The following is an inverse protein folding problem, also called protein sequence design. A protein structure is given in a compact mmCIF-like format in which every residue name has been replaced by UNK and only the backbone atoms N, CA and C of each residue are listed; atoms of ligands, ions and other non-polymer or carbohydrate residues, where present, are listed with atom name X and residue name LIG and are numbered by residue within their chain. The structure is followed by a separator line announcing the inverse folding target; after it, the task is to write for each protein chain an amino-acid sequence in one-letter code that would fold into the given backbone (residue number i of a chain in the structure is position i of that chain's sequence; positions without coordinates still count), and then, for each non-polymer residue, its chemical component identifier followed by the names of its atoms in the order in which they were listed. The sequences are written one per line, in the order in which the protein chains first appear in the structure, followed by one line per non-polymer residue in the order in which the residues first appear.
data_IF_896435964454
#
_entry.id   IF_896435964454
#
_cell.length_a   1.000
_cell.length_b   1.000
_cell.length_c   1.000
_cell.angle_alpha   90.00
_cell.angle_beta   90.00
_cell.angle_gamma   90.00
#
_symmetry.space_group_name_H-M   'P 1'
#
loop_
_entity.id
_entity.type
_entity.pdbx_description
1 polymer ?
#
# COMPACT_ATOMS: atom_id res chain seq x y z
N UNK A 1 36.88 36.06 14.64
CA UNK A 1 35.74 35.03 14.62
C UNK A 1 35.44 35.01 13.15
N UNK A 2 35.68 34.66 11.99
CA UNK A 2 35.19 34.53 10.83
C UNK A 2 34.79 33.61 9.70
N UNK A 3 35.65 31.99 9.99
CA UNK A 3 35.63 30.82 9.34
C UNK A 3 34.73 29.94 9.29
N UNK A 4 34.83 29.76 10.71
CA UNK A 4 34.36 27.94 11.08
C UNK A 4 32.87 28.67 12.30
N UNK A 5 32.60 30.08 12.33
CA UNK A 5 30.96 30.04 12.38
C UNK A 5 30.36 30.68 11.18
N UNK A 6 31.00 30.74 10.17
CA UNK A 6 30.57 30.87 9.52
C UNK A 6 29.85 29.62 8.18
N UNK A 7 31.10 28.60 8.23
CA UNK A 7 30.35 27.26 7.69
C UNK A 7 29.04 27.01 8.76
N UNK A 8 29.23 26.66 9.80
CA UNK A 8 27.97 26.47 10.81
C UNK A 8 27.03 27.02 10.74
N UNK A 9 26.73 28.55 10.09
CA UNK A 9 25.45 29.05 10.23
C UNK A 9 24.98 28.30 8.53
N UNK A 10 25.92 28.60 7.44
CA UNK A 10 25.39 27.64 6.27
C UNK A 10 25.04 26.60 6.54
N UNK A 11 25.77 25.39 6.94
CA UNK A 11 25.24 24.70 7.28
C UNK A 11 23.74 24.00 7.87
N UNK A 12 23.31 24.99 8.65
CA UNK A 12 22.13 25.29 9.52
C UNK A 12 21.24 25.93 8.73
N UNK A 13 21.05 26.62 8.07
CA UNK A 13 20.27 27.18 6.68
C UNK A 13 20.21 26.21 5.81
N UNK A 14 21.33 25.45 5.32
CA UNK A 14 21.19 24.74 4.14
C UNK A 14 20.19 22.76 4.49
N UNK A 15 20.21 22.60 5.58
CA UNK A 15 19.91 21.48 6.16
C UNK A 15 17.85 21.60 6.52
N UNK A 16 17.33 22.79 6.60
CA UNK A 16 16.26 22.99 6.67
C UNK A 16 15.39 22.90 5.45
N UNK A 17 16.68 23.55 4.47
CA UNK A 17 16.26 23.93 2.90
C UNK A 17 15.77 22.41 2.01
N UNK A 18 17.14 21.35 2.62
CA UNK A 18 17.39 19.87 1.99
C UNK A 18 16.17 19.59 2.49
N UNK A 19 15.28 19.84 3.78
CA UNK A 19 14.49 18.52 4.26
C UNK A 19 13.20 19.08 3.57
N UNK A 20 12.94 20.41 3.28
CA UNK A 20 11.92 21.36 2.90
C UNK A 20 11.43 20.79 1.34
N UNK A 21 12.57 20.83 0.58
CA UNK A 21 12.99 20.34 -0.71
C UNK A 21 12.36 18.74 -0.61
N UNK A 22 12.50 18.25 0.16
CA UNK A 22 12.35 16.89 -0.12
C UNK A 22 10.59 16.50 0.44
N UNK A 23 10.19 17.44 0.92
CA UNK A 23 8.66 17.73 1.50
C UNK A 23 7.78 17.98 0.29
N UNK A 24 8.44 18.83 -0.21
CA UNK A 24 7.72 19.40 -1.80
C UNK A 24 7.40 18.70 -2.50
N UNK A 25 8.28 17.81 -2.69
CA UNK A 25 8.49 16.65 -3.85
C UNK A 25 7.20 16.05 -4.05
N UNK A 26 6.58 15.89 -2.10
CA UNK A 26 5.31 14.96 -2.30
C UNK A 26 4.11 15.59 -1.78
N UNK A 27 4.28 16.57 -1.08
CA UNK A 27 2.96 17.83 -0.70
C UNK A 27 3.05 19.33 -1.47
N UNK A 28 2.07 20.02 -1.72
CA UNK A 28 1.28 20.87 -1.80
C UNK A 28 1.65 21.38 -0.49
N UNK A 29 2.63 22.57 -0.01
CA UNK A 29 2.75 23.12 1.37
C UNK A 29 2.08 24.74 1.22
N UNK A 30 1.46 25.14 -0.21
CA UNK A 30 0.76 26.50 -0.36
C UNK A 30 -0.70 26.25 -0.02
N UNK A 31 -1.37 26.94 0.20
CA UNK A 31 -3.46 27.34 -0.12
C UNK A 31 -3.60 26.62 -1.49
N UNK A 32 -4.67 26.01 -1.50
CA UNK A 32 -4.98 25.29 -2.60
C UNK A 32 -6.80 25.98 -2.68
N UNK A 33 -6.90 26.80 -3.57
CA UNK A 33 -7.79 27.70 -3.60
C UNK A 33 -8.60 27.94 -1.93
N UNK A 34 -9.37 27.48 -2.13
CA UNK A 34 -10.25 27.79 -1.41
C UNK A 34 -9.70 27.39 0.40
N UNK A 35 -8.88 26.50 0.31
CA UNK A 35 -8.49 25.17 1.14
C UNK A 35 -6.96 25.75 1.39
N UNK A 36 -6.98 25.92 3.00
CA UNK A 36 -5.80 26.46 3.62
C UNK A 36 -5.41 25.16 4.39
N UNK A 37 -4.09 25.50 4.42
CA UNK A 37 -2.97 24.37 4.74
C UNK A 37 -3.13 24.49 6.57
N UNK A 38 -3.59 23.38 7.43
CA UNK A 38 -4.32 23.22 8.20
C UNK A 38 -3.17 22.79 9.77
N UNK A 39 -2.50 21.73 9.21
CA UNK A 39 -1.61 21.83 9.97
C UNK A 39 -0.23 20.71 9.69
N UNK A 40 0.67 21.08 10.57
CA UNK A 40 2.07 20.56 9.89
C UNK A 40 2.27 19.44 9.46
N UNK A 41 2.97 19.45 8.37
CA UNK A 41 3.86 18.18 7.42
C UNK A 41 4.37 17.10 8.46
N UNK A 42 3.73 16.01 8.32
CA UNK A 42 4.51 14.52 8.87
C UNK A 42 5.00 13.95 8.03
N UNK A 43 6.31 13.90 7.96
CA UNK A 43 7.01 13.26 7.21
C UNK A 43 7.65 11.82 8.13
N UNK A 44 7.45 10.60 7.46
CA UNK A 44 8.26 9.67 8.32
C UNK A 44 8.70 9.04 7.14
N UNK A 45 9.53 8.38 7.70
CA UNK A 45 10.75 7.62 7.21
C UNK A 45 10.63 5.95 8.15
N UNK A 46 10.06 5.30 7.53
CA UNK A 46 9.86 4.09 8.56
C UNK A 46 10.42 3.11 9.01
N UNK A 47 10.60 2.76 10.47
CA UNK A 47 11.42 1.87 11.11
C UNK A 47 10.86 0.98 12.73
N UNK A 48 10.83 0.20 12.60
CA UNK A 48 10.04 -0.70 14.02
C UNK A 48 8.95 -1.56 14.02
N UNK A 49 8.52 -2.32 15.03
CA UNK A 49 7.02 -2.77 15.13
C UNK A 49 5.85 -2.16 15.11
N UNK A 50 4.92 -2.87 14.87
CA UNK A 50 3.45 -2.40 14.59
C UNK A 50 3.06 -1.63 15.64
N UNK A 51 1.92 -0.73 15.76
CA UNK A 51 1.25 -0.68 16.61
C UNK A 51 -0.32 -0.64 15.71
N UNK A 52 -0.99 -1.77 16.79
CA UNK A 52 -2.83 -1.66 15.81
C UNK A 52 -3.53 -0.33 15.19
N UNK A 53 -3.03 0.73 15.80
CA UNK A 53 -3.58 1.91 15.27
C UNK A 53 -3.08 2.79 15.43
N UNK A 54 -1.97 3.22 14.47
CA UNK A 54 -1.05 4.84 13.83
C UNK A 54 -0.33 4.31 13.63
N UNK A 55 0.39 5.23 12.19
CA UNK A 55 1.30 5.44 10.88
C UNK A 55 2.38 5.59 11.95
N UNK A 56 2.89 4.78 12.87
CA UNK A 56 4.55 5.12 13.39
C UNK A 56 5.60 3.96 13.57
N UNK A 57 6.02 4.24 12.14
CA UNK A 57 7.74 3.49 12.21
C UNK A 57 7.92 2.03 11.71
N UNK A 58 7.78 1.65 10.31
CA UNK A 58 7.44 0.45 9.61
C UNK A 58 8.75 0.07 9.10
N UNK A 59 9.81 -0.27 9.44
CA UNK A 59 11.24 -1.02 9.21
C UNK A 59 11.04 -2.50 8.79
N UNK A 60 10.70 -3.21 7.69
CA UNK A 60 10.04 -4.76 7.38
C UNK A 60 8.97 -5.30 8.15
N UNK A 61 8.31 -4.54 7.42
CA UNK A 61 6.58 -4.22 7.93
C UNK A 61 5.45 -4.44 6.51
N UNK A 62 4.46 -5.08 6.62
CA UNK A 62 3.66 -5.06 5.94
C UNK A 62 2.60 -3.93 6.05
N UNK A 63 2.49 -3.06 5.69
CA UNK A 63 1.99 -1.72 5.50
C UNK A 63 0.09 -2.27 4.87
N UNK A 64 -0.33 -1.31 5.53
CA UNK A 64 -2.49 -1.45 5.33
C UNK A 64 -2.71 -2.54 3.78
N UNK A 65 -1.67 -2.24 2.55
CA UNK A 65 -1.84 -2.99 1.68
C UNK A 65 -0.98 -4.36 1.84
N UNK A 66 -0.23 -4.94 2.48
CA UNK A 66 0.14 -5.92 2.39
C UNK A 66 1.67 -6.15 1.89
N UNK A 67 2.04 -4.94 1.95
CA UNK A 67 3.17 -5.01 1.27
C UNK A 67 4.46 -4.71 2.00
N UNK A 68 6.12 -4.85 1.70
CA UNK A 68 6.97 -4.49 2.83
C UNK A 68 7.33 -3.50 2.58
N UNK A 69 6.69 -2.21 3.64
CA UNK A 69 7.07 -0.98 3.13
C UNK A 69 8.66 -0.25 3.77
N UNK A 70 9.69 -1.27 3.90
CA UNK A 70 11.22 -0.91 4.36
C UNK A 70 11.33 0.11 3.64
N UNK A 71 12.01 0.88 4.27
CA UNK A 71 12.25 2.44 3.45
C UNK A 71 11.23 3.57 2.77
N UNK A 72 10.05 3.43 2.84
CA UNK A 72 8.92 3.87 1.78
C UNK A 72 9.45 5.19 3.06
N UNK A 73 8.54 6.18 2.14
CA UNK A 73 8.97 7.69 2.57
C UNK A 73 7.16 8.53 2.47
N UNK A 74 6.59 8.16 3.06
CA UNK A 74 5.06 9.48 3.47
C UNK A 74 5.08 10.53 4.23
N UNK A 75 4.41 10.91 3.18
CA UNK A 75 4.11 12.29 3.93
C UNK A 75 2.50 12.79 3.95
N UNK A 76 1.80 13.15 5.06
CA UNK A 76 0.67 13.81 5.14
C UNK A 76 0.74 15.29 5.33
N UNK A 77 -0.59 15.64 4.63
CA UNK A 77 -0.77 17.29 5.00
C UNK A 77 -2.57 17.09 5.31
N UNK A 78 -2.74 18.04 5.65
CA UNK A 78 -4.40 18.48 6.10
C UNK A 78 -4.69 19.69 5.70
N UNK A 79 -5.97 19.88 4.79
CA UNK A 79 -6.31 21.04 4.34
C UNK A 79 -7.90 21.35 4.97
N UNK A 80 -7.85 23.15 5.06
CA UNK A 80 -9.41 23.02 5.64
C UNK A 80 -9.95 24.23 5.17
N UNK A 81 -10.89 24.61 4.54
CA UNK A 81 -11.88 25.90 4.50
C UNK A 81 -11.85 26.68 5.91
N UNK A 82 -11.10 27.88 5.14
CA UNK A 82 -11.71 29.02 6.62
C UNK A 82 -12.61 29.03 7.26
N UNK A 83 -13.04 28.70 8.51
CA UNK A 83 -14.21 28.88 9.64
C UNK A 83 -14.73 27.44 10.04
N UNK A 84 -14.34 26.30 9.16
CA UNK A 84 -14.80 24.95 8.85
C UNK A 84 -14.58 24.64 10.62
N UNK A 85 -14.91 23.45 11.17
CA UNK A 85 -14.74 22.46 12.10
C UNK A 85 -15.05 21.32 11.95
N UNK A 86 -13.32 20.52 11.32
CA UNK A 86 -13.76 19.07 10.91
C UNK A 86 -15.05 18.81 10.00
N UNK A 87 -14.44 17.68 8.85
CA UNK A 87 -13.02 17.15 9.03
C UNK A 87 -12.24 17.71 8.10
N UNK A 88 -11.23 17.77 8.34
CA UNK A 88 -9.89 17.95 7.60
C UNK A 88 -9.71 17.17 5.96
N UNK A 89 -9.82 17.79 4.64
CA UNK A 89 -9.26 17.16 3.79
C UNK A 89 -7.74 16.38 3.56
N UNK A 90 -7.78 14.93 4.12
CA UNK A 90 -5.96 14.72 4.32
C UNK A 90 -5.50 13.94 2.90
N UNK A 91 -4.44 14.41 2.62
CA UNK A 91 -3.53 13.73 1.57
C UNK A 91 -2.23 13.13 1.87
N UNK A 92 -2.00 12.42 1.92
CA UNK A 92 -1.05 11.20 1.89
C UNK A 92 -0.36 10.93 0.42
N UNK A 93 1.08 11.58 0.21
CA UNK A 93 1.91 10.46 -0.55
C UNK A 93 2.78 9.39 0.32
N UNK A 94 2.87 8.31 -0.30
CA UNK A 94 3.64 7.35 -0.27
C UNK A 94 4.31 6.90 -0.99
N UNK A 95 5.63 7.13 -1.25
CA UNK A 95 6.66 6.81 -2.06
C UNK A 95 7.44 5.32 -1.77
N UNK A 96 7.47 4.60 -2.68
CA UNK A 96 8.03 3.12 -2.40
C UNK A 96 9.48 2.97 -3.04
N UNK A 97 10.21 2.26 -2.00
CA UNK A 97 11.69 2.23 -1.38
C UNK A 97 12.28 1.62 -2.89
N UNK A 98 12.06 0.60 -3.76
CA UNK A 98 12.41 -0.19 -4.94
C UNK A 98 11.56 -0.79 -5.79
N UNK A 99 11.42 -1.62 -6.99
CA UNK A 99 11.16 -2.38 -7.73
C UNK A 99 9.83 -3.30 -7.40
N UNK A 100 10.63 -4.07 -6.12
CA UNK A 100 9.83 -5.01 -5.31
C UNK A 100 8.30 -4.82 -4.94
N UNK A 101 8.18 -3.63 -4.64
CA UNK A 101 7.14 -3.04 -3.60
C UNK A 101 6.46 -2.57 -4.58
N UNK A 102 6.58 -1.88 -5.70
CA UNK A 102 6.21 -1.45 -7.74
C UNK A 102 5.01 -2.15 -8.01
N UNK A 103 5.41 -3.67 -7.75
CA UNK A 103 4.59 -4.67 -8.62
C UNK A 103 3.05 -5.09 -8.15
N UNK A 104 3.11 -4.53 -6.62
CA UNK A 104 1.98 -4.28 -5.62
C UNK A 104 1.15 -3.56 -5.73
N UNK A 105 1.58 -1.92 -6.33
CA UNK A 105 1.01 -0.46 -5.78
C UNK A 105 -0.50 -0.70 -6.38
N UNK A 106 -1.24 -1.83 -7.38
CA UNK A 106 -2.49 -1.52 -7.94
C UNK A 106 -3.27 -2.46 -6.49
N UNK A 107 -2.87 -2.81 -5.59
CA UNK A 107 -3.68 -4.08 -4.34
C UNK A 107 -3.37 -2.71 -3.34
N UNK A 108 -2.62 -1.96 -3.91
CA UNK A 108 -2.54 -0.62 -2.71
C UNK A 108 -3.95 0.21 -2.69
N UNK A 109 -3.87 0.94 -3.93
CA UNK A 109 -4.96 1.62 -4.33
C UNK A 109 -6.24 0.89 -4.11
N UNK A 110 -6.80 -0.05 -4.19
CA UNK A 110 -7.86 -0.64 -3.79
C UNK A 110 -7.81 -1.78 -2.25
N UNK A 111 -9.15 -1.61 -1.47
CA UNK A 111 -8.66 -2.30 -0.56
C UNK A 111 -9.76 -3.51 -0.93
N UNK A 112 -10.91 -3.70 -1.46
CA UNK A 112 -11.52 -4.38 -1.05
C UNK A 112 -11.59 -6.33 -2.13
N UNK A 113 -10.50 -6.07 -3.05
CA UNK A 113 -9.45 -7.01 -3.13
C UNK A 113 -8.97 -7.85 -2.44
N UNK A 114 -8.85 -6.88 -1.39
CA UNK A 114 -8.03 -8.13 -0.26
C UNK A 114 -8.96 -8.85 0.94
N UNK A 115 -10.07 -8.23 0.72
CA UNK A 115 -11.15 -8.65 1.90
C UNK A 115 -12.15 -10.66 1.85
N UNK A 116 -12.26 -10.18 0.52
CA UNK A 116 -13.29 -10.94 0.14
C UNK A 116 -13.07 -12.27 -0.94
N UNK A 117 -11.76 -12.78 -0.99
CA UNK A 117 -10.77 -13.84 -1.70
C UNK A 117 -11.81 -13.49 -3.56
N UNK A 118 -12.25 -12.20 -4.21
CA UNK A 118 -12.81 -12.30 -5.27
C UNK A 118 -13.31 -10.82 -5.42
N UNK A 119 -13.32 -10.36 -6.74
CA UNK A 119 -13.82 -9.57 -7.19
C UNK A 119 -13.72 -8.16 -6.52
N UNK A 120 -13.84 -6.92 -7.62
CA UNK A 120 -13.72 -5.53 -6.38
C UNK A 120 -14.98 -5.41 -5.95
N UNK A 121 -15.07 -5.21 -4.62
CA UNK A 121 -16.90 -4.24 -4.09
C UNK A 121 -17.57 -3.30 -4.71
N UNK A 122 -18.61 -3.12 -4.81
CA UNK A 122 -19.27 -2.51 -5.55
C UNK A 122 -19.09 -0.98 -5.07
N UNK A 123 -18.57 -0.31 -3.91
CA UNK A 123 -18.17 0.98 -3.83
C UNK A 123 -16.75 1.61 -4.27
N UNK A 124 -16.55 0.67 -5.29
CA UNK A 124 -15.39 1.28 -5.88
C UNK A 124 -15.83 1.98 -7.47
N UNK A 125 -15.36 3.12 -7.53
CA UNK A 125 -15.60 3.60 -9.46
C UNK A 125 -14.50 4.19 -9.91
N UNK A 126 -13.91 3.91 -10.80
CA UNK A 126 -13.19 4.40 -11.83
C UNK A 126 -13.60 5.98 -11.99
N UNK A 127 -12.67 6.63 -11.54
CA UNK A 127 -13.41 8.32 -12.62
C UNK A 127 -12.52 9.28 -13.14
N UNK A 128 -12.44 9.75 -14.13
CA UNK A 128 -11.54 10.55 -15.09
C UNK A 128 -11.94 12.00 -14.07
N UNK A 129 -10.81 12.41 -14.04
CA UNK A 129 -10.47 14.06 -13.43
C UNK A 129 -9.66 14.43 -14.28
N UNK A 130 -9.49 15.47 -14.86
CA UNK A 130 -8.21 16.26 -16.11
C UNK A 130 -7.57 15.22 -16.99
N UNK A 131 -8.58 14.56 -17.09
CA UNK A 131 -7.48 13.05 -18.30
C UNK A 131 -6.85 12.21 -17.94
N UNK A 132 -6.57 12.06 -15.73
CA UNK A 132 -6.36 11.15 -14.93
C UNK A 132 -7.41 10.49 -14.90
N UNK A 133 -6.88 9.01 -14.71
CA UNK A 133 -7.92 7.41 -14.30
C UNK A 133 -7.33 7.96 -12.50
N UNK A 134 -8.23 7.86 -11.82
CA UNK A 134 -7.86 7.91 -10.28
C UNK A 134 -9.50 6.59 -10.02
N UNK A 135 -9.05 5.60 -9.13
CA UNK A 135 -9.69 5.07 -8.19
C UNK A 135 -10.37 6.44 -7.18
N UNK A 136 -11.91 5.94 -6.89
CA UNK A 136 -12.84 6.74 -5.54
C UNK A 136 -13.61 5.59 -5.03
N UNK A 137 -13.55 5.92 -3.60
CA UNK A 137 -14.39 5.08 -3.01
C UNK A 137 -15.36 6.41 -1.90
N UNK A 138 -16.49 5.64 -1.79
CA UNK A 138 -17.75 7.03 -1.43
C UNK A 138 -18.23 5.84 -0.11
N UNK A 139 -17.94 6.26 0.84
CA UNK A 139 -18.66 5.73 2.21
C UNK A 139 -18.56 6.86 3.65
N UNK A 140 -19.76 7.26 3.78
CA UNK A 140 -19.40 8.74 4.90
C UNK A 140 -18.21 9.51 3.99
N UNK A 141 -18.46 10.20 3.18
CA UNK A 141 -17.33 10.57 2.46
C UNK A 141 -16.61 10.54 1.52
N UNK A 142 -15.71 10.92 1.22
CA UNK A 142 -15.14 9.92 -0.25
C UNK A 142 -13.70 10.35 -0.34
N UNK A 143 -12.88 9.05 -0.85
CA UNK A 143 -11.75 9.09 -1.06
C UNK A 143 -11.02 8.93 -2.38
N UNK A 144 -10.62 9.25 -2.23
CA UNK A 144 -9.28 9.49 -4.00
C UNK A 144 -8.08 8.58 -3.88
N UNK A 145 -7.76 8.11 -4.66
CA UNK A 145 -6.38 7.08 -4.71
C UNK A 145 -5.82 6.54 -6.30
N UNK A 146 -4.90 7.33 -6.03
CA UNK A 146 -3.95 6.51 -7.63
C UNK A 146 -2.80 6.80 -7.45
N UNK A 147 -1.70 5.90 -8.76
CA UNK A 147 -0.27 5.82 -8.94
C UNK A 147 -0.21 6.30 -9.65
N UNK A 148 1.14 7.55 -9.22
CA UNK A 148 2.65 8.02 -9.71
C UNK A 148 3.61 7.71 -9.83
N UNK A 149 3.92 6.40 -10.89
CA UNK A 149 5.11 6.15 -10.84
C UNK A 149 5.23 4.87 -10.07
N UNK A 150 6.19 5.07 -8.70
CA UNK A 150 6.19 4.39 -7.62
C UNK A 150 5.34 4.81 -6.16
N UNK A 151 5.03 6.06 -6.95
CA UNK A 151 4.23 6.88 -5.59
C UNK A 151 3.10 5.88 -5.53
N UNK A 152 2.30 6.20 -4.28
CA UNK A 152 0.69 6.22 -3.95
C UNK A 152 0.18 7.34 -3.45
N UNK A 153 -0.89 7.81 -4.18
CA UNK A 153 -1.52 8.93 -3.59
C UNK A 153 -2.70 8.85 -2.76
N UNK A 154 -3.48 9.26 -1.66
CA UNK A 154 -4.72 8.81 -1.39
C UNK A 154 -5.08 10.34 -0.82
N UNK A 155 -6.09 11.00 -0.96
CA UNK A 155 -6.89 12.20 -0.84
C UNK A 155 -8.50 11.09 0.02
N UNK A 156 -8.52 11.72 1.30
CA UNK A 156 -9.71 11.70 2.20
C UNK A 156 -10.17 12.45 2.66
N UNK A 157 -11.62 12.29 2.62
CA UNK A 157 -12.34 13.30 3.17
C UNK A 157 -13.58 12.38 3.73
N UNK A 158 -13.78 12.99 4.89
CA UNK A 158 -14.84 12.45 6.19
C UNK A 158 -15.90 13.36 5.90
N UNK A 159 -17.30 12.73 5.62
CA UNK A 159 -18.79 13.13 5.86
C UNK A 159 -19.94 12.36 5.65
N UNK A 160 -20.02 12.24 6.92
CA UNK A 160 -21.31 11.29 7.02
C UNK A 160 -22.90 11.94 6.89
N UNK A 161 -22.84 13.03 6.79
CA UNK A 161 -23.88 13.60 5.95
C UNK A 161 -23.98 13.37 4.51
N UNK A 162 -22.95 12.99 3.39
CA UNK A 162 -22.48 13.52 2.43
C UNK A 162 -23.16 14.89 1.95
N UNK A 163 -23.41 15.57 2.48
CA UNK A 163 -23.68 17.20 2.11
C UNK A 163 -22.64 18.40 1.77
N UNK A 164 -21.31 18.01 2.22
CA UNK A 164 -20.35 19.12 2.16
C UNK A 164 -19.84 18.75 0.51
N UNK A 165 -19.47 19.68 -0.20
CA UNK A 165 -19.33 19.45 -1.38
C UNK A 165 -17.56 18.62 -1.79
N UNK A 166 -17.45 17.61 -2.69
CA UNK A 166 -16.44 17.12 -2.89
C UNK A 166 -14.98 18.10 -3.10
N UNK A 167 -13.54 17.48 -2.86
CA UNK A 167 -12.90 18.14 -2.21
C UNK A 167 -12.11 18.57 -3.66
N UNK A 168 -12.39 18.59 -4.83
CA UNK A 168 -12.31 18.57 -6.17
C UNK A 168 -10.84 19.67 -6.54
N UNK A 169 -10.95 20.53 -6.07
CA UNK A 169 -9.76 21.71 -6.02
C UNK A 169 -8.56 20.84 -5.39
N UNK A 170 -8.69 20.62 -4.34
CA UNK A 170 -7.31 19.49 -3.79
C UNK A 170 -7.33 18.63 -4.37
N UNK A 171 -7.75 17.69 -4.50
CA UNK A 171 -7.86 16.65 -5.96
C UNK A 171 -6.98 16.75 -7.27
N UNK A 172 -7.22 17.76 -7.73
CA UNK A 172 -7.32 18.46 -9.50
C UNK A 172 -5.46 19.00 -8.85
N UNK A 173 -4.90 19.65 -7.96
CA UNK A 173 -4.18 20.02 -7.80
C UNK A 173 -2.91 19.01 -7.43
N UNK A 174 -2.96 17.81 -6.95
CA UNK A 174 -2.44 16.63 -6.48
C UNK A 174 -2.21 16.12 -7.81
N UNK A 175 -3.31 15.99 -8.97
CA UNK A 175 -3.48 15.56 -9.82
C UNK A 175 -2.09 15.85 -10.89
N UNK A 176 -2.29 17.52 -10.57
CA UNK A 176 -1.10 17.98 -11.42
C UNK A 176 0.10 17.77 -10.66
N UNK A 177 0.11 17.71 -9.76
CA UNK A 177 1.76 17.30 -9.41
C UNK A 177 1.98 15.92 -8.99
N UNK A 178 1.22 15.14 -9.42
CA UNK A 178 1.81 13.68 -9.14
C UNK A 178 0.33 12.90 -10.70
N UNK A 179 0.33 13.23 -11.75
CA UNK A 179 -0.37 12.60 -12.62
C UNK A 179 -0.62 11.15 -12.70
N UNK A 180 -1.62 10.95 -13.06
CA UNK A 180 -1.97 9.08 -12.99
C UNK A 180 -1.60 8.50 -14.05
N UNK A 181 -0.89 7.59 -13.56
CA UNK A 181 0.10 6.36 -14.41
C UNK A 181 -0.85 5.12 -14.65
N UNK A 182 -2.54 4.96 -13.56
CA UNK A 182 -3.35 4.10 -13.97
C UNK A 182 -3.69 4.23 -15.45
N UNK A 183 -3.54 3.16 -15.78
CA UNK A 183 -4.65 2.33 -17.54
C UNK A 183 -6.12 2.59 -16.74
N UNK A 184 -6.91 3.60 -17.75
CA UNK A 184 -8.15 3.98 -17.58
C UNK A 184 -9.06 2.17 -17.62
N UNK A 185 -9.41 1.44 -16.52
CA UNK A 185 -10.04 0.11 -16.47
C UNK A 185 -10.95 0.61 -15.90
N UNK A 186 -12.40 0.54 -16.76
CA UNK A 186 -13.72 0.24 -15.84
C UNK A 186 -13.91 -0.95 -14.93
N UNK A 187 -14.81 -0.55 -13.86
CA UNK A 187 -15.03 -1.54 -12.81
C UNK A 187 -15.63 -2.63 -13.26
N UNK A 188 -16.53 -2.75 -14.97
CA UNK A 188 -16.88 -3.47 -15.53
C UNK A 188 -15.57 -4.55 -16.02
N UNK A 189 -14.80 -3.84 -16.58
CA UNK A 189 -13.28 -4.13 -17.63
C UNK A 189 -12.54 -5.19 -16.24
N UNK A 190 -12.51 -4.24 -14.92
CA UNK A 190 -11.81 -5.22 -14.20
C UNK A 190 -12.78 -6.57 -13.87
N UNK A 191 -13.68 -6.80 -14.33
CA UNK A 191 -14.69 -7.30 -14.21
C UNK A 191 -14.43 -8.86 -14.78
N UNK A 192 -13.81 -8.31 -16.15
CA UNK A 192 -13.71 -9.16 -17.22
C UNK A 192 -12.67 -10.46 -16.96
N UNK A 193 -13.08 -11.65 -17.49
CA UNK A 193 -11.98 -13.31 -17.01
C UNK A 193 -10.63 -13.10 -17.55
N UNK A 194 -10.09 -12.29 -17.87
CA UNK A 194 -8.94 -11.50 -18.06
C UNK A 194 -8.20 -10.61 -17.37
N UNK A 195 -8.99 -9.71 -16.54
CA UNK A 195 -8.11 -8.91 -15.45
C UNK A 195 -8.65 -10.01 -14.29
N UNK A 196 -9.57 -10.69 -13.76
CA UNK A 196 -9.91 -11.48 -13.05
C UNK A 196 -8.69 -12.57 -12.83
N UNK A 197 -8.19 -13.43 -14.24
CA UNK A 197 -7.36 -14.58 -14.01
C UNK A 197 -6.12 -13.44 -13.74
N UNK A 198 -5.91 -12.76 -14.50
CA UNK A 198 -4.63 -11.83 -13.63
C UNK A 198 -4.47 -11.39 -12.79
N UNK A 199 -5.36 -11.06 -11.96
CA UNK A 199 -5.25 -10.64 -10.42
C UNK A 199 -5.50 -12.04 -9.54
N UNK A 200 -5.61 -12.76 -9.87
CA UNK A 200 -5.34 -14.13 -9.05
C UNK A 200 -4.32 -14.72 -9.05
N UNK A 201 -4.24 -14.59 -10.15
CA UNK A 201 -2.77 -15.07 -10.38
C UNK A 201 -1.15 -13.91 -9.59
N UNK A 202 -1.73 -12.74 -9.61
CA UNK A 202 -0.60 -11.71 -9.45
C UNK A 202 -0.82 -12.01 -7.46
N UNK A 203 -2.03 -11.95 -6.92
CA UNK A 203 -2.06 -12.67 -5.58
C UNK A 203 -1.69 -13.94 -5.45
N UNK A 204 -1.54 -14.50 -5.73
CA UNK A 204 -1.02 -15.87 -5.53
C UNK A 204 0.47 -15.81 -5.77
N UNK A 205 1.32 -15.21 -6.34
CA UNK A 205 2.97 -14.79 -6.62
C UNK A 205 2.86 -14.09 -5.66
N UNK A 206 2.22 -12.99 -5.58
CA UNK A 206 2.32 -12.43 -3.82
C UNK A 206 2.59 -12.64 -2.55
N UNK A 207 1.54 -13.64 -2.41
CA UNK A 207 1.65 -14.67 -1.00
C UNK A 207 3.03 -14.95 -0.78
N UNK A 208 3.15 -15.91 -1.62
CA UNK A 208 5.03 -16.61 -2.05
C UNK A 208 6.01 -15.86 -1.50
N UNK A 209 5.59 -14.59 -1.96
CA UNK A 209 6.91 -13.27 -2.13
C UNK A 209 6.58 -12.59 -0.95
N UNK A 210 5.69 -13.22 -0.17
CA UNK A 210 5.77 -12.31 1.29
C UNK A 210 6.16 -13.13 2.42
N UNK A 211 6.14 -14.43 2.07
CA UNK A 211 7.02 -15.83 2.90
C UNK A 211 8.34 -14.91 2.79
N UNK A 212 9.04 -15.02 1.70
CA UNK A 212 10.27 -14.77 1.21
C UNK A 212 10.60 -13.41 2.16
N UNK A 213 10.39 -12.47 2.42
CA UNK A 213 10.34 -11.29 2.55
C UNK A 213 10.19 -11.46 4.22
N UNK A 214 9.37 -12.21 5.17
CA UNK A 214 9.07 -12.46 6.31
C UNK A 214 10.79 -13.14 6.91
N UNK A 215 10.79 -13.96 5.53
CA UNK A 215 12.11 -14.83 6.58
C UNK A 215 13.84 -13.99 6.12
N UNK A 216 13.52 -12.91 4.99
CA UNK A 216 14.28 -11.98 4.90
C UNK A 216 15.03 -11.31 6.19
N UNK A 217 13.57 -10.54 6.59
CA UNK A 217 13.50 -9.68 7.74
C UNK A 217 13.92 -10.59 9.44
N UNK A 218 13.87 -11.89 9.59
CA UNK A 218 14.35 -12.33 10.04
C UNK A 218 16.04 -12.99 9.90
N UNK A 219 16.55 -12.92 8.99
CA UNK A 219 18.07 -12.80 8.89
C UNK A 219 18.49 -11.87 9.00
N UNK A 220 18.09 -10.49 8.64
CA UNK A 220 18.09 -9.23 9.34
C UNK A 220 17.99 -9.20 10.40
N UNK A 221 17.88 -10.03 11.28
CA UNK A 221 17.33 -9.60 12.98
C UNK A 221 16.30 -8.67 13.04
N UNK A 222 15.45 -8.24 12.48
CA UNK A 222 14.47 -7.06 12.33
C UNK A 222 13.41 -7.33 12.72
N UNK A 223 13.06 -8.96 12.61
CA UNK A 223 11.85 -9.51 13.21
C UNK A 223 11.72 -11.17 14.04
N UNK A 224 11.24 -11.31 15.23
CA UNK A 224 11.35 -12.16 15.89
C UNK A 224 10.92 -13.75 14.97
N UNK A 225 11.56 -14.65 15.19
CA UNK A 225 11.16 -16.30 14.84
C UNK A 225 9.55 -16.64 14.20
N UNK A 226 9.03 -16.50 15.99
CA UNK A 226 7.24 -16.87 16.09
C UNK A 226 6.35 -15.78 15.06
N UNK A 227 7.03 -14.43 15.41
CA UNK A 227 5.81 -13.56 13.91
C UNK A 227 6.16 -14.36 12.47
N UNK A 228 7.51 -14.18 12.37
CA UNK A 228 7.94 -14.82 10.56
C UNK A 228 7.01 -16.21 10.16
N UNK A 229 7.32 -16.67 11.33
CA UNK A 229 6.39 -18.17 11.06
C UNK A 229 5.51 -18.27 10.54
N UNK A 230 4.35 -17.34 11.78
CA UNK A 230 2.96 -17.10 11.43
C UNK A 230 2.58 -16.56 10.87
N UNK A 231 3.28 -15.16 10.05
CA UNK A 231 2.36 -14.59 8.95
C UNK A 231 3.16 -15.45 7.45
N UNK A 232 3.99 -16.13 7.38
CA UNK A 232 4.35 -17.03 6.61
C UNK A 232 3.55 -17.90 6.14
N UNK A 233 2.96 -18.86 7.36
CA UNK A 233 1.83 -19.64 7.32
C UNK A 233 0.61 -19.39 6.67
N UNK A 234 0.20 -17.83 7.53
CA UNK A 234 -0.65 -17.11 7.35
C UNK A 234 -0.77 -17.13 5.70
N UNK A 235 0.07 -16.44 5.14
CA UNK A 235 0.10 -16.13 3.61
C UNK A 235 0.30 -17.15 2.97
N UNK A 236 0.94 -18.28 3.20
CA UNK A 236 0.80 -19.48 2.44
C UNK A 236 -0.47 -20.06 2.51
N UNK A 237 -1.53 -20.28 3.74
CA UNK A 237 -2.81 -20.73 3.88
C UNK A 237 -4.05 -20.09 3.12
N UNK A 238 -3.25 -18.65 2.44
CA UNK A 238 -4.27 -18.18 1.13
C UNK A 238 -3.55 -18.48 0.31
N UNK A 239 -2.27 -18.34 -0.25
CA UNK A 239 -2.17 -19.34 -1.67
C UNK A 239 -2.52 -20.26 -1.87
N UNK A 240 -3.08 -21.29 -0.56
CA UNK A 240 -3.58 -22.66 -0.93
C UNK A 240 -4.83 -22.48 -0.93
N UNK A 241 -5.83 -21.55 -0.42
CA UNK A 241 -6.78 -21.71 -0.89
C UNK A 241 -7.29 -21.07 -2.35
N UNK A 242 -6.21 -20.31 -2.93
CA UNK A 242 -6.33 -19.59 -3.79
C UNK A 242 -6.29 -21.23 -4.90
N UNK A 243 -5.31 -21.81 -4.48
CA UNK A 243 -4.94 -22.86 -5.40
C UNK A 243 -5.62 -23.56 -5.73
N UNK A 244 -6.88 -24.25 -4.31
CA UNK A 244 -8.02 -25.25 -4.50
C UNK A 244 -8.99 -24.60 -5.36
N UNK A 245 -9.37 -23.45 -4.89
CA UNK A 245 -10.21 -22.39 -5.53
C UNK A 245 -10.30 -22.71 -6.94
N UNK A 246 -9.06 -22.53 -7.94
CA UNK A 246 -8.69 -21.80 -8.96
C UNK A 246 -8.54 -22.90 -9.65
N UNK A 247 -7.61 -23.93 -8.70
CA UNK A 247 -6.70 -25.22 -9.82
C UNK A 247 -7.15 -26.15 -9.45
N UNK A 248 -8.44 -26.48 -8.50
CA UNK A 248 -9.23 -27.79 -8.10
C UNK A 248 -8.35 -28.37 -6.87
N UNK A 249 -6.93 -27.83 -6.32
CA UNK A 249 -5.96 -28.95 -5.49
C UNK A 249 -6.21 -28.67 -3.98
N UNK A 250 -6.58 -29.59 -3.35
CA UNK A 250 -7.31 -29.55 -1.95
C UNK A 250 -5.81 -29.02 -1.29
N UNK A 251 -6.43 -27.87 -0.20
CA UNK A 251 -5.27 -27.50 0.31
C UNK A 251 -5.65 -28.39 1.94
N UNK A 252 -6.24 -29.21 2.02
CA UNK A 252 -6.61 -29.66 3.53
C UNK A 252 -5.53 -30.10 4.71
N UNK A 253 -4.62 -30.79 3.88
CA UNK A 253 -3.56 -31.68 4.22
C UNK A 253 -2.41 -30.72 4.46
N UNK A 254 -2.24 -29.76 3.62
CA UNK A 254 -0.79 -29.01 3.40
C UNK A 254 -1.26 -28.37 4.16
N UNK A 255 -2.35 -27.70 4.51
CA UNK A 255 -2.97 -26.48 5.92
C UNK A 255 -2.76 -27.31 7.27
N UNK A 256 -3.05 -28.35 7.12
CA UNK A 256 -2.74 -29.21 8.57
C UNK A 256 -1.55 -29.24 8.77
N UNK A 257 -0.69 -29.24 8.02
CA UNK A 257 0.86 -30.02 7.96
C UNK A 257 1.58 -28.37 8.44
N UNK A 258 1.37 -27.35 7.74
CA UNK A 258 2.00 -25.35 8.12
C UNK A 258 1.09 -25.76 9.57
N UNK A 259 0.07 -25.99 9.60
CA UNK A 259 -0.42 -25.95 11.14
C UNK A 259 0.63 -26.94 12.36
N UNK A 260 0.68 -27.98 11.99
CA UNK A 260 1.19 -28.60 12.76
C UNK A 260 3.09 -28.20 13.35
N UNK A 261 3.80 -27.44 11.62
CA UNK A 261 5.13 -27.37 11.92
C UNK A 261 5.12 -25.78 12.28
N UNK A 262 3.87 -25.02 12.17
CA UNK A 262 3.81 -23.58 13.53
C UNK A 262 3.70 -23.49 14.80
N UNK A 263 3.41 -25.12 15.17
CA UNK A 263 3.11 -25.39 16.80
C UNK A 263 4.29 -25.65 16.88
N UNK A 264 4.77 -26.13 16.34
CA UNK A 264 6.52 -27.15 16.77
C UNK A 264 7.55 -25.70 16.50
N UNK A 265 7.05 -24.65 15.87
CA UNK A 265 8.32 -23.99 15.65
C UNK A 265 9.53 -24.10 15.05
N UNK A 266 8.90 -25.01 13.80
CA UNK A 266 9.55 -25.79 12.72
C UNK A 266 10.02 -24.96 11.24
N UNK A 267 10.43 -23.57 11.61
CA UNK A 267 10.98 -23.15 10.75
C UNK A 267 11.71 -23.83 9.39
N UNK A 268 12.30 -24.90 9.56
CA UNK A 268 13.08 -25.30 8.54
C UNK A 268 12.32 -26.39 7.58
N UNK A 269 11.30 -26.96 8.59
CA UNK A 269 9.91 -27.08 7.34
C UNK A 269 8.62 -26.52 6.45
N UNK A 270 8.89 -25.69 7.49
CA UNK A 270 7.99 -23.84 6.97
C UNK A 270 8.45 -23.78 5.31
N UNK A 271 9.64 -23.22 5.69
CA UNK A 271 10.50 -23.39 4.50
C UNK A 271 10.82 -23.60 3.12
N UNK A 272 10.93 -24.89 3.55
CA UNK A 272 10.79 -26.12 2.89
C UNK A 272 9.58 -26.59 2.12
N UNK A 273 8.66 -26.17 2.80
CA UNK A 273 7.32 -26.17 2.11
C UNK A 273 6.75 -24.35 1.51
N UNK A 274 7.14 -23.70 1.73
CA UNK A 274 7.33 -22.35 0.85
C UNK A 274 8.27 -22.70 -0.52
N UNK A 275 9.40 -23.59 -0.50
CA UNK A 275 10.00 -23.89 -1.80
C UNK A 275 9.16 -24.66 -2.66
N UNK A 276 8.78 -26.06 -2.28
CA UNK A 276 7.49 -26.53 -3.11
C UNK A 276 6.60 -25.54 -3.52
N UNK A 277 6.01 -24.84 -2.88
CA UNK A 277 4.79 -24.25 -3.33
C UNK A 277 5.42 -23.17 -4.51
N UNK A 278 6.30 -22.43 -4.46
CA UNK A 278 7.24 -21.55 -5.56
C UNK A 278 7.72 -22.52 -6.80
N UNK A 279 7.71 -23.83 -6.27
CA UNK A 279 7.97 -24.63 -7.82
C UNK A 279 7.23 -24.65 -8.39
N UNK A 280 6.38 -25.08 -8.02
CA UNK A 280 4.81 -25.73 -8.18
C UNK A 280 4.00 -24.54 -8.89
N UNK A 281 4.40 -22.75 -8.16
CA UNK A 281 3.29 -21.75 -8.67
C UNK A 281 4.26 -21.34 -9.99
N UNK A 282 5.81 -21.55 -9.93
CA UNK A 282 6.86 -21.20 -11.20
C UNK A 282 6.03 -22.29 -12.82
N UNK A 283 5.92 -22.94 -12.30
CA UNK A 283 5.18 -24.72 -13.26
C UNK A 283 3.81 -24.33 -13.82
N UNK A 284 2.89 -23.55 -13.13
CA UNK A 284 1.41 -23.43 -13.09
C UNK A 284 1.20 -21.76 -13.23
N UNK A 285 1.48 -21.20 -13.15
CA UNK A 285 0.94 -19.37 -13.08
C UNK A 285 0.65 -19.21 -14.34
N UNK A 286 1.22 -19.81 -15.41
CA UNK A 286 0.49 -19.66 -16.97
C UNK A 286 -0.63 -20.39 -17.40
N UNK A 287 -0.69 -21.44 -16.56
CA UNK A 287 -1.90 -22.32 -17.21
C UNK A 287 -3.09 -21.94 -16.91
N UNK A 288 -4.55 -22.31 -17.75
CA UNK A 288 -5.56 -21.84 -17.29
C UNK A 288 -6.36 -21.86 -15.93
N UNK A 289 -7.14 -21.34 -15.33
CA UNK A 289 -7.65 -21.15 -14.30
C UNK A 289 -9.34 -21.40 -14.01
N UNK A 290 -10.26 -21.83 -13.42
CA UNK A 290 -11.19 -21.89 -13.19
C UNK A 290 -12.28 -20.84 -12.32
N UNK A 291 -13.00 -19.95 -13.33
CA UNK A 291 -13.27 -18.75 -12.74
C UNK A 291 -14.63 -18.94 -12.24
#
# INVERSE_FOLDING_TARGET
MTKRLVIFIFLICILPALIYAAVTDYLILEDIGTYKLFTGITGRVFSGPPSKYSQTATGGILDAAGHFSENDQSYEASYTTIGSKWPFIKVEVTQHAGSDSDKWLLHEVEKSFRTYYGIPGDPYAMRVIDGNTIIVYGSAGWAYRWVSGNKVIQISYYDSQMEKPEPLEVVSAYLAKHPSTLTPITSADLRTDTNKTKWIKDEMDRRLWLCDKWFYQLQLQKAELNKVLRESVDSMNVFLDYREKYYGISATDEKKLLGEYLQANDGTAIKNKLAEYKAWWSENKDKAISL
#
